data_IF_354720631861
#
_entry.id   IF_354720631861
#
_cell.length_a   1.000
_cell.length_b   1.000
_cell.length_c   1.000
_cell.angle_alpha   90.00
_cell.angle_beta   90.00
_cell.angle_gamma   90.00
#
_symmetry.space_group_name_H-M   'P 1'
#
loop_
_entity.id
_entity.type
_entity.pdbx_description
1 polymer ?
#
# COMPACT_ATOMS: atom_id res chain seq x y z
N UNK A 1 -3.90 4.00 12.22
CA UNK A 1 -2.99 3.52 10.26
C UNK A 1 -4.07 4.67 9.99
N UNK A 2 -5.12 4.21 9.03
CA UNK A 2 -6.23 4.54 8.09
C UNK A 2 -6.52 6.24 8.58
N UNK A 3 -6.38 6.97 9.45
CA UNK A 3 -6.64 8.16 10.02
C UNK A 3 -5.30 9.32 9.32
N UNK A 4 -4.43 8.81 9.81
CA UNK A 4 -2.90 9.32 9.81
C UNK A 4 -3.04 8.86 7.66
N UNK A 5 -2.97 8.28 7.54
CA UNK A 5 -3.15 7.92 6.19
C UNK A 5 -4.16 8.87 5.15
N UNK A 6 -5.54 9.24 5.40
CA UNK A 6 -6.25 10.07 5.15
C UNK A 6 -5.44 11.71 5.02
N UNK A 7 -5.05 11.69 5.95
CA UNK A 7 -4.45 13.15 6.64
C UNK A 7 -3.35 13.15 6.33
N UNK A 8 -2.84 12.52 5.43
CA UNK A 8 -1.30 12.77 4.21
C UNK A 8 -0.08 12.70 5.06
N UNK A 9 -0.08 12.04 6.89
CA UNK A 9 1.19 12.38 7.53
C UNK A 9 1.78 10.47 7.08
N UNK A 10 3.09 10.42 6.53
CA UNK A 10 3.69 9.41 5.88
C UNK A 10 4.58 9.20 7.02
N UNK A 11 4.58 9.84 8.19
CA UNK A 11 5.94 9.86 9.71
C UNK A 11 4.70 8.78 10.27
N UNK A 12 3.91 9.19 10.27
CA UNK A 12 2.88 8.61 11.62
C UNK A 12 2.79 7.54 10.64
N UNK A 13 2.39 7.34 9.45
CA UNK A 13 1.90 5.93 8.70
C UNK A 13 3.25 4.61 9.05
N UNK A 14 4.05 5.46 8.74
CA UNK A 14 5.58 4.64 9.12
C UNK A 14 5.73 3.64 10.15
N UNK A 15 5.78 4.86 11.39
CA UNK A 15 5.63 4.16 13.06
C UNK A 15 4.65 3.23 13.13
N UNK A 16 3.13 3.64 12.80
CA UNK A 16 2.11 2.86 13.13
C UNK A 16 1.78 1.43 12.16
N UNK A 17 2.50 1.40 11.00
CA UNK A 17 2.62 -0.11 10.75
C UNK A 17 3.62 -0.66 11.08
N UNK A 18 5.05 -0.09 11.44
CA UNK A 18 5.95 -0.97 12.44
C UNK A 18 5.16 -1.46 13.54
N UNK A 19 4.57 -0.41 14.48
CA UNK A 19 3.94 -1.08 15.87
C UNK A 19 2.97 -1.84 15.37
N UNK A 20 1.84 -1.83 14.53
CA UNK A 20 1.26 -3.21 14.14
C UNK A 20 1.84 -4.37 14.05
N UNK A 21 2.56 -4.28 13.27
CA UNK A 21 3.47 -6.11 12.73
C UNK A 21 4.25 -6.36 13.73
N UNK A 22 4.84 -5.09 14.75
CA UNK A 22 5.63 -5.63 15.93
C UNK A 22 4.78 -6.12 16.82
N UNK A 23 3.50 -5.40 17.33
CA UNK A 23 2.47 -5.96 18.09
C UNK A 23 2.08 -7.46 17.22
N UNK A 24 2.07 -8.21 16.62
CA UNK A 24 2.06 -9.39 15.82
C UNK A 24 0.57 -9.53 14.40
N UNK A 25 0.06 -7.91 14.20
CA UNK A 25 -0.80 -8.13 13.27
C UNK A 25 0.01 -8.57 12.48
N UNK A 26 -0.86 -8.95 11.29
CA UNK A 26 -0.55 -9.97 9.89
C UNK A 26 -0.63 -8.39 8.79
N UNK A 27 0.91 -8.68 8.24
CA UNK A 27 0.77 -8.11 6.92
C UNK A 27 0.17 -7.44 6.23
N UNK A 28 -1.06 -8.62 5.41
CA UNK A 28 -2.22 -8.35 4.37
C UNK A 28 -3.46 -7.78 5.69
N UNK A 29 -3.32 -7.99 6.75
CA UNK A 29 -4.33 -7.43 7.66
C UNK A 29 -3.95 -5.82 7.96
N UNK A 30 -3.03 -5.51 8.31
CA UNK A 30 -2.11 -4.04 8.57
C UNK A 30 -2.77 -2.99 7.00
N UNK A 31 -2.49 -3.93 6.08
CA UNK A 31 -2.55 -3.90 4.75
C UNK A 31 -4.46 -3.10 4.34
N UNK A 32 -4.90 -3.98 4.49
CA UNK A 32 -6.10 -4.20 4.16
C UNK A 32 -7.01 -2.98 4.92
N UNK A 33 -7.08 -3.53 6.15
CA UNK A 33 -7.65 -2.56 7.22
C UNK A 33 -7.30 -1.02 7.76
N UNK A 34 -5.92 -1.02 7.59
CA UNK A 34 -5.33 -0.14 7.76
C UNK A 34 -5.08 0.76 6.35
N UNK A 35 -4.19 0.73 5.23
CA UNK A 35 -3.82 1.10 3.74
C UNK A 35 -4.61 1.58 3.02
N UNK A 36 -5.45 0.17 3.13
CA UNK A 36 -6.43 0.29 1.09
C UNK A 36 -7.51 1.20 2.13
N UNK A 37 -7.56 0.51 3.36
CA UNK A 37 -9.44 1.39 3.59
C UNK A 37 -9.07 3.03 3.91
N UNK A 38 -7.70 3.26 4.05
CA UNK A 38 -7.43 4.72 4.17
C UNK A 38 -7.88 5.72 2.71
N UNK A 39 -7.03 4.75 2.10
CA UNK A 39 -6.75 4.87 0.68
C UNK A 39 -8.48 5.12 -0.21
N UNK A 40 -9.09 4.26 0.34
CA UNK A 40 -10.67 4.00 0.07
C UNK A 40 -11.53 5.71 0.04
N UNK A 41 -11.23 6.14 1.32
CA UNK A 41 -11.62 7.15 2.08
C UNK A 41 -11.68 8.40 1.50
N UNK A 42 -9.66 8.56 0.45
CA UNK A 42 -8.97 9.52 0.35
C UNK A 42 -9.21 9.62 -1.54
N UNK A 43 -10.12 8.25 -2.06
CA UNK A 43 -10.86 7.80 -3.39
C UNK A 43 -12.14 9.15 -2.93
N UNK A 44 -13.06 8.25 -2.11
CA UNK A 44 -14.36 8.91 -1.90
C UNK A 44 -14.13 10.66 -1.67
N UNK A 45 -13.16 11.27 -0.50
CA UNK A 45 -13.40 12.60 -0.75
C UNK A 45 -12.79 13.41 -2.38
N UNK A 46 -11.99 12.39 -2.66
CA UNK A 46 -11.14 13.21 -4.44
C UNK A 46 -12.53 13.16 -5.12
N UNK A 47 -13.37 12.11 -5.19
CA UNK A 47 -14.45 12.21 -5.90
C UNK A 47 -15.35 13.19 -5.89
N UNK A 48 -15.81 13.25 -4.59
CA UNK A 48 -16.84 14.36 -4.02
C UNK A 48 -15.98 16.28 -3.69
N UNK A 49 -14.88 16.65 -3.93
CA UNK A 49 -14.16 17.90 -4.52
C UNK A 49 -13.96 17.97 -3.15
N UNK A 50 -13.64 17.28 -1.98
CA UNK A 50 -13.28 17.69 -0.54
C UNK A 50 -11.74 17.70 -0.71
N UNK A 51 -11.09 17.49 -1.22
CA UNK A 51 -9.54 17.32 -1.61
C UNK A 51 -9.30 17.15 -2.57
N UNK A 52 -8.27 17.63 -3.17
CA UNK A 52 -7.49 17.65 -4.79
C UNK A 52 -6.28 17.41 -5.02
N UNK A 53 -5.66 16.91 -5.67
CA UNK A 53 -4.60 16.37 -6.23
C UNK A 53 -3.44 16.79 -5.26
N UNK A 54 -2.65 17.88 -4.57
CA UNK A 54 -1.85 18.46 -3.86
C UNK A 54 -2.40 17.05 -2.23
N UNK A 55 -3.26 16.94 -2.00
CA UNK A 55 -3.72 16.30 -1.24
C UNK A 55 -3.55 14.91 -1.42
N UNK A 56 -4.02 14.10 -2.16
CA UNK A 56 -4.04 12.67 -3.20
C UNK A 56 -2.49 12.69 -3.04
N UNK A 57 -2.14 13.34 -3.10
CA UNK A 57 -0.37 13.13 -3.54
C UNK A 57 0.42 12.83 -1.77
N UNK A 58 0.16 13.63 -1.18
CA UNK A 58 0.58 13.68 -0.06
C UNK A 58 0.05 11.99 0.72
N UNK A 59 -1.33 11.88 0.68
CA UNK A 59 -1.89 10.39 1.04
C UNK A 59 -0.94 9.38 0.12
N UNK A 60 -0.80 9.56 -1.23
CA UNK A 60 -0.19 8.21 -1.77
C UNK A 60 1.67 8.33 -0.92
N UNK A 61 2.15 9.05 -0.50
CA UNK A 61 3.68 9.03 -0.05
C UNK A 61 3.47 8.64 1.53
N UNK A 62 2.30 8.91 2.24
CA UNK A 62 1.81 7.97 3.07
C UNK A 62 1.48 6.98 3.26
N UNK A 63 0.92 5.89 1.92
CA UNK A 63 0.67 5.30 1.70
C UNK A 63 2.12 4.25 1.64
N UNK A 64 2.62 4.74 0.46
CA UNK A 64 4.01 4.42 0.29
C UNK A 64 5.07 4.05 1.42
N UNK A 65 5.37 4.74 2.15
CA UNK A 65 6.04 5.00 3.91
C UNK A 65 5.05 3.66 4.22
N UNK A 66 4.26 3.45 4.23
CA UNK A 66 3.32 2.02 5.00
C UNK A 66 3.87 0.37 4.43
N UNK A 67 3.66 1.13 2.87
CA UNK A 67 3.63 0.11 1.98
C UNK A 67 5.64 -0.97 2.45
N UNK A 68 6.39 -0.16 2.61
CA UNK A 68 7.84 -0.16 2.32
C UNK A 68 8.02 -1.47 3.50
N UNK A 69 7.08 -1.55 4.37
CA UNK A 69 7.17 -2.24 5.17
C UNK A 69 6.70 -3.93 5.35
N UNK A 70 5.82 -3.78 4.77
CA UNK A 70 4.81 -4.74 4.19
C UNK A 70 5.38 -5.80 2.89
N UNK A 71 5.84 -4.69 2.59
CA UNK A 71 6.31 -5.22 0.58
C UNK A 71 7.39 -6.50 0.61
N UNK A 72 8.31 -6.61 1.94
CA UNK A 72 9.24 -7.60 2.16
C UNK A 72 8.64 -8.41 2.68
N UNK A 73 7.30 -8.41 3.74
CA UNK A 73 6.73 -9.67 4.21
C UNK A 73 6.39 -10.46 3.21
N UNK A 74 4.97 -9.65 2.57
CA UNK A 74 4.70 -10.37 1.20
C UNK A 74 5.20 -10.94 0.36
N UNK A 75 6.47 -10.54 0.14
CA UNK A 75 7.21 -11.41 -0.68
C UNK A 75 8.22 -11.94 -0.67
N UNK A 76 8.08 -12.17 0.87
CA UNK A 76 9.11 -13.74 0.69
C UNK A 76 8.30 -14.67 0.91
N UNK A 77 8.99 -15.43 0.12
CA UNK A 77 8.44 -16.83 -0.67
C UNK A 77 9.70 -17.61 0.00
N UNK A 78 9.82 -19.04 0.51
CA UNK A 78 10.12 -20.24 0.37
C UNK A 78 10.00 -21.27 -0.83
N UNK A 79 9.04 -20.99 -1.38
CA UNK A 79 8.55 -21.46 -3.07
C UNK A 79 9.53 -21.47 -4.27
N UNK A 80 9.42 -22.30 -4.77
CA UNK A 80 10.11 -22.21 -5.93
C UNK A 80 9.04 -21.99 -7.22
N UNK A 81 9.67 -20.71 -7.87
CA UNK A 81 8.89 -20.02 -9.11
C UNK A 81 8.14 -21.51 -9.54
N UNK A 82 7.21 -21.32 -9.98
CA UNK A 82 6.72 -22.02 -11.01
C UNK A 82 6.81 -21.42 -12.35
N UNK A 83 6.82 -20.00 -12.85
CA UNK A 83 6.82 -19.49 -13.59
C UNK A 83 7.17 -17.71 -13.83
N UNK A 84 7.05 -17.37 -14.92
CA UNK A 84 7.76 -16.33 -15.00
C UNK A 84 6.28 -14.86 -16.09
N UNK A 85 5.63 -13.85 -15.00
CA UNK A 85 5.19 -13.18 -15.19
C UNK A 85 5.27 -11.77 -15.43
N UNK A 86 5.06 -11.19 -16.77
CA UNK A 86 5.30 -9.57 -17.13
C UNK A 86 4.55 -8.51 -16.53
N UNK A 87 4.60 -7.75 -15.89
CA UNK A 87 3.69 -6.96 -15.49
C UNK A 87 4.18 -5.42 -15.62
N UNK A 88 3.58 -4.71 -15.92
CA UNK A 88 3.45 -2.91 -16.63
C UNK A 88 2.12 -2.12 -16.74
N UNK A 89 2.76 -0.77 -16.36
CA UNK A 89 1.46 -0.51 -15.95
C UNK A 89 1.62 0.65 -17.58
N UNK A 90 0.58 1.09 -18.47
CA UNK A 90 0.38 1.44 -19.13
C UNK A 90 0.95 2.88 -19.42
N UNK A 91 1.33 2.90 -20.58
CA UNK A 91 1.87 4.69 -21.29
C UNK A 91 1.24 5.79 -20.54
N UNK A 92 1.74 6.34 -19.91
CA UNK A 92 1.35 7.54 -19.26
C UNK A 92 0.72 7.36 -18.29
N UNK A 93 0.15 6.23 -17.51
CA UNK A 93 -0.20 5.56 -16.08
C UNK A 93 1.24 5.67 -15.02
N UNK A 94 1.00 6.39 -14.10
CA UNK A 94 1.77 6.68 -12.88
C UNK A 94 1.27 5.31 -11.55
N UNK A 95 0.16 4.87 -12.11
CA UNK A 95 -0.98 4.47 -11.01
C UNK A 95 0.06 2.86 -10.57
N UNK A 96 0.98 2.66 -9.93
CA UNK A 96 1.79 1.27 -9.59
C UNK A 96 1.64 0.64 -8.39
N UNK A 97 0.56 1.46 -7.43
CA UNK A 97 1.09 0.66 -5.96
C UNK A 97 -0.10 -0.46 -6.27
N UNK A 98 -1.15 -0.61 -6.76
CA UNK A 98 -1.98 -2.02 -7.29
C UNK A 98 -1.12 -2.98 -7.98
N UNK A 99 -0.32 -2.51 -8.34
CA UNK A 99 0.72 -3.12 -9.71
C UNK A 99 1.17 -4.04 -8.85
N UNK A 100 2.32 -3.32 -8.09
CA UNK A 100 3.36 -4.12 -7.24
C UNK A 100 2.75 -4.80 -6.63
N UNK A 101 1.74 -4.47 -5.79
CA UNK A 101 0.87 -5.31 -4.64
C UNK A 101 0.77 -6.73 -5.42
N UNK A 102 0.75 -6.99 -6.75
CA UNK A 102 0.10 -8.23 -7.20
C UNK A 102 1.39 -8.77 -7.46
N UNK A 103 2.80 -7.90 -8.49
CA UNK A 103 4.00 -8.59 -8.14
C UNK A 103 4.24 -9.53 -6.67
N UNK A 104 4.17 -8.68 -5.73
CA UNK A 104 4.44 -9.43 -4.69
C UNK A 104 3.64 -10.73 -3.92
N UNK A 105 2.26 -10.51 -4.32
CA UNK A 105 1.63 -11.23 -4.27
C UNK A 105 1.95 -12.68 -4.78
N UNK A 106 1.84 -13.11 -6.04
CA UNK A 106 2.82 -13.65 -7.18
C UNK A 106 4.16 -14.18 -6.71
N UNK A 107 4.90 -13.39 -6.65
CA UNK A 107 6.33 -14.18 -5.68
C UNK A 107 6.50 -14.80 -4.48
N UNK A 108 5.25 -14.44 -3.96
CA UNK A 108 4.57 -15.17 -2.24
C UNK A 108 4.58 -16.65 -2.66
N UNK A 109 3.41 -16.49 -4.03
CA UNK A 109 2.66 -17.71 -4.01
C UNK A 109 3.40 -18.81 -4.93
N UNK A 110 4.60 -18.46 -5.40
CA UNK A 110 5.77 -19.26 -6.53
C UNK A 110 5.18 -19.24 -8.08
#
# INVERSE_FOLDING_TARGET
>A
MAAALIDGDNELVDRLTREALAGGIGALEVMDYGLISGMGIVGIKFRQNFIFVPEVLACARAMKAGMAHIEPILSAAGIEPIGKVIMGTVKGDLHDIGKNLCIMMLRGAG
#
